data_IF_364177161448
#
_entry.id   IF_364177161448
#
_cell.length_a   1.000
_cell.length_b   1.000
_cell.length_c   1.000
_cell.angle_alpha   90.00
_cell.angle_beta   90.00
_cell.angle_gamma   90.00
#
_symmetry.space_group_name_H-M   'P 1'
#
loop_
_entity.id
_entity.type
_entity.pdbx_description
1 polymer ?
#
# COMPACT_ATOMS: atom_id res chain seq x y z
N UNK A 1 -68.49 52.10 0.85
CA UNK A 1 -68.86 50.36 1.29
C UNK A 1 -67.52 50.08 1.91
N UNK A 2 -67.30 49.18 2.95
CA UNK A 2 -66.34 48.90 3.80
C UNK A 2 -66.47 47.08 2.85
N UNK A 3 -65.37 46.81 2.72
CA UNK A 3 -65.42 44.91 2.78
C UNK A 3 -64.70 44.93 4.28
N UNK A 4 -65.11 43.47 4.25
CA UNK A 4 -65.22 42.54 5.67
C UNK A 4 -63.73 41.91 5.49
N UNK A 5 -63.23 42.25 6.48
CA UNK A 5 -62.02 40.78 7.05
C UNK A 5 -62.50 39.70 7.48
N UNK A 6 -61.59 38.49 6.69
CA UNK A 6 -61.72 37.21 6.67
C UNK A 6 -60.42 36.89 7.82
N UNK A 7 -60.83 36.39 8.75
CA UNK A 7 -59.34 35.96 9.27
C UNK A 7 -59.11 34.24 8.78
N UNK A 8 -58.06 34.44 8.71
CA UNK A 8 -57.50 32.63 8.08
C UNK A 8 -56.71 32.52 9.63
N UNK A 9 -57.56 31.10 10.11
CA UNK A 9 -56.12 30.73 11.48
C UNK A 9 -55.24 29.92 10.48
N UNK A 10 -54.47 29.91 10.86
CA UNK A 10 -52.94 29.29 10.70
C UNK A 10 -52.97 27.87 11.97
N UNK A 11 -53.10 27.00 11.27
CA UNK A 11 -53.06 26.10 12.39
C UNK A 11 -51.28 25.90 12.36
N UNK A 12 -50.56 25.78 12.85
CA UNK A 12 -49.30 25.38 13.35
C UNK A 12 -49.55 24.08 13.69
N UNK A 13 -48.57 23.37 12.43
CA UNK A 13 -48.43 21.68 12.73
C UNK A 13 -47.33 21.75 13.05
N UNK A 14 -46.65 21.17 14.57
CA UNK A 14 -45.70 20.65 15.27
C UNK A 14 -45.18 19.61 14.36
N UNK A 15 -44.31 19.66 13.62
CA UNK A 15 -43.48 18.23 13.19
C UNK A 15 -42.16 18.25 14.22
N UNK A 16 -42.55 16.74 14.87
CA UNK A 16 -41.22 16.27 15.58
C UNK A 16 -39.86 16.14 15.20
N UNK A 17 -38.72 17.25 15.53
CA UNK A 17 -37.59 16.85 14.74
C UNK A 17 -37.01 15.87 15.55
N UNK A 18 -37.05 14.41 14.79
CA UNK A 18 -36.29 13.23 15.43
C UNK A 18 -34.77 13.55 15.40
N UNK A 19 -34.07 14.13 16.37
CA UNK A 19 -32.77 14.38 16.40
C UNK A 19 -32.38 13.15 16.18
N UNK A 20 -32.00 12.37 14.94
CA UNK A 20 -30.99 11.38 14.99
C UNK A 20 -29.68 11.90 15.23
N UNK A 21 -29.44 11.19 16.70
CA UNK A 21 -28.04 11.14 17.86
C UNK A 21 -27.10 10.83 16.15
N UNK A 22 -26.42 11.28 15.68
CA UNK A 22 -25.22 10.39 15.23
C UNK A 22 -24.18 10.22 16.20
N UNK A 23 -24.32 8.85 16.27
CA UNK A 23 -22.91 8.61 17.41
C UNK A 23 -22.11 9.01 16.43
N UNK A 24 -21.24 9.81 16.69
CA UNK A 24 -20.16 10.19 16.48
C UNK A 24 -18.83 9.25 16.89
N UNK A 25 -18.95 7.95 16.71
CA UNK A 25 -17.42 7.06 16.99
C UNK A 25 -16.59 7.94 17.32
N UNK A 26 -15.64 8.06 18.67
CA UNK A 26 -14.99 8.90 18.86
C UNK A 26 -13.48 8.30 18.10
N UNK A 27 -13.40 8.98 17.17
CA UNK A 27 -12.16 9.14 16.23
C UNK A 27 -10.96 9.09 17.16
N UNK A 28 -9.98 7.81 16.53
CA UNK A 28 -8.93 7.73 17.49
C UNK A 28 -7.82 9.03 17.16
N UNK A 29 -7.28 9.57 18.29
CA UNK A 29 -6.33 10.77 18.04
C UNK A 29 -5.41 10.13 17.16
N UNK A 30 -4.82 11.62 16.33
CA UNK A 30 -3.71 11.22 15.07
C UNK A 30 -2.88 10.45 15.82
N UNK A 31 -2.13 9.41 14.78
CA UNK A 31 -0.81 9.25 15.81
C UNK A 31 0.38 10.41 15.99
N UNK A 32 0.74 10.34 17.21
CA UNK A 32 2.21 11.40 17.37
C UNK A 32 3.23 10.61 17.56
N UNK A 33 4.16 11.35 17.51
CA UNK A 33 5.64 10.99 17.95
C UNK A 33 5.71 10.44 18.98
N UNK A 34 6.39 10.01 19.80
CA UNK A 34 6.83 9.00 20.84
C UNK A 34 7.77 9.81 21.65
N UNK A 35 8.86 10.37 22.79
CA UNK A 35 9.97 10.69 22.92
C UNK A 35 10.65 9.20 23.77
N UNK A 36 9.81 8.46 24.29
CA UNK A 36 9.65 7.13 24.90
C UNK A 36 9.20 6.15 24.32
N UNK A 37 9.53 4.89 24.14
CA UNK A 37 9.15 3.53 23.89
C UNK A 37 8.12 3.30 25.42
N UNK A 38 6.72 2.80 25.26
CA UNK A 38 6.13 2.43 26.52
C UNK A 38 6.20 1.56 27.33
N UNK A 39 6.38 1.62 28.63
CA UNK A 39 7.09 -0.13 29.31
C UNK A 39 5.78 -0.77 29.14
N UNK A 40 6.34 -2.05 28.62
CA UNK A 40 5.59 -3.19 28.78
C UNK A 40 6.02 -4.34 29.48
N UNK A 41 5.30 -4.70 30.74
CA UNK A 41 5.67 -5.92 31.88
C UNK A 41 6.07 -7.37 30.86
N UNK A 42 6.59 -7.47 31.54
CA UNK A 42 6.77 -9.52 31.09
C UNK A 42 5.87 -10.45 31.36
N UNK A 43 5.01 -10.26 32.17
CA UNK A 43 3.79 -10.26 32.11
C UNK A 43 2.96 -8.93 32.32
N UNK A 44 1.87 -9.41 31.15
CA UNK A 44 0.56 -8.28 31.68
C UNK A 44 -0.38 -8.95 31.68
N UNK A 45 -0.92 -8.97 33.50
CA UNK A 45 -2.17 -9.74 33.76
C UNK A 45 -3.49 -8.97 33.56
N UNK A 46 -3.26 -7.40 33.31
CA UNK A 46 -4.28 -6.89 32.38
C UNK A 46 -5.09 -7.27 31.17
N UNK A 47 -3.62 -8.18 30.34
CA UNK A 47 -4.54 -9.04 28.89
C UNK A 47 -5.44 -10.40 29.61
N UNK A 48 -5.76 -10.50 30.46
CA UNK A 48 -6.41 -11.83 31.33
C UNK A 48 -7.80 -11.23 31.13
N UNK A 49 -8.67 -12.04 30.76
CA UNK A 49 -10.41 -12.21 30.79
C UNK A 49 -10.27 -12.65 32.07
N UNK A 50 -10.71 -12.42 32.89
CA UNK A 50 -10.90 -14.00 34.58
C UNK A 50 -12.42 -13.90 34.71
N UNK A 51 -13.56 -13.54 33.29
CA UNK A 51 -14.76 -13.80 33.79
C UNK A 51 -14.83 -14.82 33.04
N UNK A 52 -13.79 -15.41 32.32
CA UNK A 52 -13.71 -16.66 31.74
C UNK A 52 -13.41 -18.12 31.96
N UNK A 53 -13.88 -19.29 31.97
CA UNK A 53 -13.19 -20.25 32.45
C UNK A 53 -12.05 -20.82 31.29
N UNK A 54 -10.84 -20.82 32.48
CA UNK A 54 -9.52 -21.17 31.25
C UNK A 54 -9.51 -22.64 30.40
N UNK A 55 -10.26 -23.30 31.34
CA UNK A 55 -10.51 -24.91 30.85
C UNK A 55 -12.19 -24.78 29.82
N UNK A 56 -12.64 -23.88 29.51
CA UNK A 56 -13.68 -23.59 28.24
C UNK A 56 -13.20 -23.04 26.86
N UNK A 57 -12.15 -21.73 27.41
CA UNK A 57 -11.63 -21.10 26.62
C UNK A 57 -10.60 -20.50 26.94
N UNK A 58 -9.10 -21.32 26.70
CA UNK A 58 -8.28 -20.58 27.45
C UNK A 58 -7.30 -19.42 26.56
N UNK A 59 -8.00 -19.18 25.31
CA UNK A 59 -7.42 -18.09 24.23
C UNK A 59 -8.14 -16.75 24.96
N UNK A 60 -9.35 -16.88 25.03
CA UNK A 60 -10.45 -15.31 25.51
C UNK A 60 -10.05 -15.25 26.76
N UNK A 61 -9.62 -16.36 27.81
CA UNK A 61 -9.12 -16.22 29.02
C UNK A 61 -7.62 -15.43 29.51
N UNK A 62 -6.87 -16.02 28.46
CA UNK A 62 -5.67 -15.22 28.13
C UNK A 62 -5.18 -14.12 27.61
N UNK A 63 -6.40 -13.29 26.35
CA UNK A 63 -6.02 -12.78 25.43
C UNK A 63 -7.23 -11.62 25.53
N UNK A 64 -8.78 -11.74 26.09
CA UNK A 64 -9.65 -11.25 26.33
C UNK A 64 -10.00 -9.42 26.95
N UNK A 65 -8.70 -9.76 27.89
CA UNK A 65 -8.64 -8.52 28.64
C UNK A 65 -7.56 -7.58 27.20
N UNK A 66 -6.24 -7.88 26.87
CA UNK A 66 -5.76 -7.55 25.80
C UNK A 66 -6.71 -6.87 24.68
N UNK A 67 -7.35 -7.63 24.55
CA UNK A 67 -8.92 -7.25 23.23
C UNK A 67 -9.61 -6.08 23.29
N UNK A 68 -10.17 -6.46 24.72
CA UNK A 68 -11.15 -5.29 24.84
C UNK A 68 -10.09 -3.74 25.15
N UNK A 69 -9.00 -3.77 25.67
CA UNK A 69 -8.18 -2.46 25.99
C UNK A 69 -7.27 -2.03 24.63
N UNK A 70 -7.15 -2.77 23.96
CA UNK A 70 -6.94 -2.45 22.22
C UNK A 70 -7.78 -2.57 20.87
N UNK A 71 -8.80 -1.62 21.38
CA UNK A 71 -9.72 -2.26 19.99
C UNK A 71 -9.02 -1.69 18.52
N UNK A 72 -9.45 -2.89 17.39
CA UNK A 72 -8.73 -2.87 16.48
C UNK A 72 -9.14 -1.02 15.78
N UNK A 73 -7.68 -0.54 15.26
CA UNK A 73 -7.98 1.06 14.47
C UNK A 73 -9.13 0.82 13.76
N UNK A 74 -9.29 2.10 12.95
CA UNK A 74 -10.51 2.18 12.43
C UNK A 74 -9.75 2.32 10.69
N UNK A 75 -8.42 2.07 11.02
CA UNK A 75 -7.47 2.04 9.39
C UNK A 75 -6.61 0.75 9.35
N UNK A 76 -6.90 -0.25 10.25
CA UNK A 76 -6.27 -1.66 10.21
C UNK A 76 -8.11 -2.67 10.11
N UNK A 77 -7.06 -3.49 9.44
CA UNK A 77 -8.32 -4.81 9.07
C UNK A 77 -7.88 -5.88 10.17
N UNK A 78 -6.95 -6.10 10.95
CA UNK A 78 -6.58 -6.39 12.18
C UNK A 78 -5.45 -6.00 12.90
N UNK A 79 -5.58 -6.09 14.63
CA UNK A 79 -4.51 -5.61 15.44
C UNK A 79 -4.08 -6.45 16.20
N UNK A 80 -3.01 -6.49 16.87
CA UNK A 80 -2.05 -7.70 17.46
C UNK A 80 -0.98 -6.95 18.26
N UNK A 81 -0.77 -7.53 18.99
CA UNK A 81 0.74 -7.35 20.34
C UNK A 81 1.46 -7.02 19.25
N UNK A 82 1.93 -7.37 18.55
CA UNK A 82 3.05 -7.36 17.50
C UNK A 82 2.86 -5.79 16.93
N UNK A 83 1.71 -5.75 16.15
CA UNK A 83 0.86 -4.48 15.17
C UNK A 83 0.98 -3.52 16.15
N UNK A 84 0.52 -3.38 17.41
CA UNK A 84 0.90 -2.18 18.31
C UNK A 84 2.32 -2.49 18.81
N UNK A 85 3.31 -3.14 18.73
CA UNK A 85 4.61 -2.57 18.86
C UNK A 85 5.11 -2.41 17.82
N UNK A 86 5.08 -2.62 16.80
CA UNK A 86 5.27 -1.56 15.56
C UNK A 86 5.04 -0.49 15.32
N UNK A 87 3.71 -0.05 15.31
CA UNK A 87 3.02 1.43 15.35
C UNK A 87 4.11 2.33 16.96
N UNK A 88 4.18 1.32 17.69
CA UNK A 88 5.05 2.20 18.80
C UNK A 88 5.95 2.52 18.48
N UNK A 89 7.12 1.60 18.02
CA UNK A 89 8.10 1.55 17.08
C UNK A 89 8.20 2.92 15.66
N UNK A 90 7.57 2.72 14.70
CA UNK A 90 7.28 4.10 14.45
C UNK A 90 7.14 5.13 14.75
N UNK A 91 6.32 5.29 15.78
CA UNK A 91 5.91 6.71 16.13
C UNK A 91 7.37 6.96 16.96
N UNK A 92 8.13 5.90 18.26
CA UNK A 92 8.88 6.71 18.67
C UNK A 92 10.41 6.88 17.74
N UNK A 93 10.88 6.74 16.44
CA UNK A 93 11.33 6.63 15.43
C UNK A 93 11.27 8.16 14.82
N UNK A 94 10.08 8.33 15.11
CA UNK A 94 9.44 9.55 13.87
C UNK A 94 10.03 10.64 15.25
N UNK A 95 9.34 10.12 16.41
CA UNK A 95 10.36 11.50 17.86
C UNK A 95 11.55 12.00 17.34
N UNK A 96 12.54 10.64 17.38
CA UNK A 96 14.11 10.99 16.98
C UNK A 96 14.07 11.76 15.43
N UNK A 97 13.14 11.29 14.64
CA UNK A 97 13.91 12.22 13.39
C UNK A 97 13.08 13.43 13.46
N UNK A 98 12.13 13.98 14.47
CA UNK A 98 11.41 15.10 14.24
C UNK A 98 12.49 15.69 15.24
N UNK A 99 13.05 15.25 16.25
CA UNK A 99 14.37 15.79 17.33
C UNK A 99 15.20 15.78 16.10
N UNK A 100 15.53 15.37 15.53
CA UNK A 100 17.32 15.52 14.53
C UNK A 100 16.70 16.64 13.61
N UNK A 101 15.33 17.05 12.95
CA UNK A 101 15.42 17.67 12.51
C UNK A 101 15.19 19.21 12.66
N UNK A 102 14.96 19.38 14.11
CA UNK A 102 15.01 20.55 14.26
C UNK A 102 16.08 21.34 15.27
N UNK A 103 16.61 20.01 15.81
CA UNK A 103 17.88 20.27 16.50
C UNK A 103 19.03 21.13 16.21
N UNK A 104 19.59 22.16 16.74
CA UNK A 104 21.15 23.36 16.46
C UNK A 104 22.50 22.51 15.94
N UNK A 105 22.38 21.65 17.26
CA UNK A 105 24.37 21.16 17.15
C UNK A 105 23.81 19.55 16.65
N UNK A 106 23.82 19.53 15.95
CA UNK A 106 23.84 18.07 15.19
C UNK A 106 24.95 17.31 14.60
N UNK A 107 25.29 16.51 14.96
CA UNK A 107 26.42 15.75 14.51
C UNK A 107 25.96 15.72 13.03
N UNK A 108 27.39 15.14 11.83
CA UNK A 108 27.05 15.21 10.83
C UNK A 108 25.74 13.80 10.42
N UNK A 109 25.76 12.84 11.24
CA UNK A 109 25.29 11.54 10.77
C UNK A 109 22.89 12.13 11.11
N UNK A 110 23.12 12.93 12.41
CA UNK A 110 22.16 13.44 12.44
C UNK A 110 21.52 14.42 11.56
N UNK A 111 22.40 15.45 11.20
CA UNK A 111 21.90 16.82 10.27
C UNK A 111 21.67 16.13 8.94
N UNK A 112 22.50 14.98 8.36
CA UNK A 112 21.81 14.38 7.10
C UNK A 112 20.54 13.32 7.57
N UNK A 113 20.19 12.43 8.23
CA UNK A 113 19.21 11.96 8.71
C UNK A 113 18.04 13.27 8.98
N UNK A 114 17.89 13.77 9.63
CA UNK A 114 16.91 14.91 10.18
C UNK A 114 16.92 16.02 8.67
N UNK A 115 17.58 16.12 7.53
CA UNK A 115 17.33 16.90 6.64
C UNK A 115 16.77 15.98 5.73
N UNK A 116 17.11 14.79 5.70
CA UNK A 116 16.30 13.80 5.06
C UNK A 116 14.57 13.83 5.44
N UNK A 117 14.78 13.88 6.51
CA UNK A 117 12.86 13.36 7.17
C UNK A 117 12.50 14.35 6.97
N UNK A 118 13.25 16.02 7.32
CA UNK A 118 12.49 17.06 6.99
C UNK A 118 11.93 17.36 5.37
N UNK A 119 12.93 17.16 4.55
CA UNK A 119 12.36 17.19 3.17
C UNK A 119 11.37 16.08 2.59
N UNK A 120 11.12 15.26 3.37
CA UNK A 120 10.18 14.10 3.05
C UNK A 120 9.09 14.56 4.07
N UNK A 121 8.91 15.32 4.67
CA UNK A 121 7.85 16.06 5.36
C UNK A 121 7.35 17.50 5.28
N UNK A 122 8.13 18.14 4.00
CA UNK A 122 7.57 19.10 3.00
C UNK A 122 6.43 18.71 2.35
N UNK A 123 4.88 18.59 2.47
CA UNK A 123 4.04 18.44 2.13
C UNK A 123 3.73 19.48 0.94
N UNK A 124 4.28 20.98 1.47
CA UNK A 124 3.68 21.81 0.81
C UNK A 124 4.92 22.44 -0.53
N UNK A 125 5.81 21.84 -0.21
CA UNK A 125 7.06 21.70 -1.40
C UNK A 125 6.83 20.70 -1.94
N UNK A 126 6.27 19.52 -1.57
CA UNK A 126 6.41 18.21 -2.44
C UNK A 126 5.04 18.47 -3.28
N UNK A 127 4.05 19.29 -2.97
CA UNK A 127 2.63 19.34 -3.83
C UNK A 127 2.96 20.46 -4.78
N UNK A 128 3.26 21.70 -4.34
CA UNK A 128 4.87 22.47 -5.35
C UNK A 128 5.05 22.24 -6.33
N UNK A 129 5.81 21.01 -6.74
CA UNK A 129 6.64 20.39 -7.74
C UNK A 129 6.13 19.72 -8.67
N UNK A 130 4.70 18.63 -7.77
CA UNK A 130 3.53 18.05 -8.78
C UNK A 130 4.26 16.67 -9.26
N UNK A 131 4.29 16.66 -10.56
CA UNK A 131 5.23 15.61 -11.44
C UNK A 131 6.52 15.98 -11.87
N UNK A 132 7.17 17.09 -11.69
CA UNK A 132 8.17 17.68 -12.68
C UNK A 132 8.83 16.58 -12.27
N UNK A 133 9.35 15.80 -10.95
CA UNK A 133 10.14 14.81 -11.15
C UNK A 133 10.52 13.76 -11.72
N UNK A 134 8.91 13.44 -12.09
CA UNK A 134 8.71 12.26 -13.48
C UNK A 134 9.05 12.16 -14.18
N UNK A 135 8.81 13.95 -15.26
CA UNK A 135 8.65 14.33 -16.33
C UNK A 135 9.87 13.58 -17.41
N UNK A 136 11.24 14.01 -16.58
CA UNK A 136 12.50 13.62 -17.41
C UNK A 136 11.59 11.93 -18.17
N UNK A 137 11.57 10.96 -17.58
CA UNK A 137 11.08 10.10 -17.35
C UNK A 137 10.26 9.96 -18.68
N UNK A 138 8.98 10.46 -18.05
CA UNK A 138 7.93 10.27 -18.88
C UNK A 138 8.25 10.65 -20.39
N UNK A 139 9.12 11.67 -20.55
CA UNK A 139 9.29 12.33 -21.87
C UNK A 139 10.59 11.52 -22.47
N UNK A 140 11.00 10.35 -21.84
CA UNK A 140 11.86 9.50 -22.55
C UNK A 140 11.37 8.32 -22.92
N UNK A 141 10.39 8.13 -22.10
CA UNK A 141 9.45 6.49 -22.18
C UNK A 141 8.33 7.25 -23.51
N UNK A 142 8.00 8.48 -23.53
CA UNK A 142 7.19 8.57 -24.67
C UNK A 142 7.91 9.06 -25.74
N UNK A 143 9.24 8.81 -26.09
CA UNK A 143 9.91 8.85 -27.52
C UNK A 143 10.55 7.26 -27.82
N UNK A 144 10.38 6.47 -27.38
CA UNK A 144 10.31 4.91 -27.81
C UNK A 144 9.39 4.49 -29.13
N UNK A 145 9.82 4.29 -29.80
CA UNK A 145 9.30 3.46 -30.71
C UNK A 145 9.48 1.60 -31.37
N UNK A 146 10.45 1.56 -31.05
CA UNK A 146 11.28 0.45 -31.30
C UNK A 146 11.00 -0.78 -30.11
N UNK A 147 10.52 -2.19 -30.52
CA UNK A 147 10.58 -2.96 -29.35
C UNK A 147 12.33 -3.51 -28.46
N UNK A 148 13.14 -2.70 -29.39
CA UNK A 148 14.54 -2.81 -28.82
C UNK A 148 14.81 -1.71 -28.14
N UNK A 149 14.45 -0.57 -27.85
CA UNK A 149 14.36 0.94 -27.54
C UNK A 149 13.36 0.40 -25.97
N UNK A 150 12.65 -0.54 -25.95
CA UNK A 150 11.58 -0.39 -24.89
C UNK A 150 12.21 -1.04 -24.28
N UNK A 151 13.21 -2.64 -25.07
CA UNK A 151 14.19 -3.59 -24.12
C UNK A 151 15.18 -1.96 -23.16
N UNK A 152 15.49 -1.46 -24.40
CA UNK A 152 17.12 -0.76 -23.45
C UNK A 152 16.32 -0.09 -22.24
N UNK A 153 15.19 0.81 -22.46
CA UNK A 153 14.57 1.72 -21.34
C UNK A 153 14.31 0.86 -20.11
N UNK A 154 14.27 -0.23 -20.61
CA UNK A 154 13.00 -1.53 -18.85
C UNK A 154 14.40 -1.59 -18.38
N UNK A 155 15.51 -1.83 -18.84
CA UNK A 155 16.73 -2.07 -18.96
C UNK A 155 17.42 -1.44 -17.44
N UNK A 156 17.35 -0.17 -17.60
CA UNK A 156 17.37 1.68 -17.37
C UNK A 156 16.28 1.29 -16.08
N UNK A 157 15.26 1.49 -16.10
CA UNK A 157 14.39 1.50 -15.39
C UNK A 157 14.22 1.02 -13.95
N UNK A 158 14.47 -0.55 -14.38
CA UNK A 158 15.29 -1.51 -13.51
C UNK A 158 16.47 -1.02 -12.92
N UNK A 159 17.54 -0.71 -13.17
CA UNK A 159 18.65 -0.45 -12.49
C UNK A 159 18.08 1.06 -11.67
N UNK A 160 17.15 1.91 -12.16
CA UNK A 160 17.36 2.87 -11.58
C UNK A 160 16.46 3.28 -9.94
N UNK A 161 15.00 2.56 -10.65
CA UNK A 161 14.52 2.49 -9.97
C UNK A 161 13.68 1.14 -9.38
N UNK A 162 13.68 1.14 -8.01
CA UNK A 162 12.93 -0.32 -6.87
C UNK A 162 11.93 -0.38 -7.72
N UNK A 163 11.43 -1.64 -8.29
CA UNK A 163 10.63 -2.51 -8.50
C UNK A 163 10.43 -3.76 -9.58
N UNK A 164 9.35 -4.26 -10.05
CA UNK A 164 9.46 -5.61 -10.26
C UNK A 164 8.46 -5.45 -11.72
N UNK A 165 8.96 -4.41 -12.66
CA UNK A 165 8.41 -3.74 -14.13
C UNK A 165 7.55 -4.95 -14.65
N UNK A 166 8.73 -6.05 -15.35
CA UNK A 166 8.06 -7.33 -16.14
C UNK A 166 8.16 -8.14 -14.99
N UNK A 167 9.89 -8.42 -14.95
CA UNK A 167 10.16 -9.46 -14.12
C UNK A 167 11.21 -8.79 -12.85
N UNK A 168 10.87 -9.41 -11.68
CA UNK A 168 12.28 -8.83 -10.47
C UNK A 168 13.41 -9.54 -10.53
N UNK A 169 15.01 -9.57 -10.32
CA UNK A 169 15.68 -9.59 -10.62
C UNK A 169 16.62 -9.11 -8.72
N UNK A 170 17.25 -10.27 -8.63
CA UNK A 170 18.12 -10.29 -7.33
C UNK A 170 19.10 -11.27 -7.29
N UNK A 171 19.45 -10.68 -6.39
CA UNK A 171 20.54 -12.19 -6.02
C UNK A 171 20.77 -12.97 -5.13
N UNK A 172 20.65 -14.25 -4.90
CA UNK A 172 20.47 -15.32 -3.34
C UNK A 172 20.96 -16.13 -3.61
N UNK A 173 21.43 -16.81 -2.32
CA UNK A 173 22.09 -18.48 -2.22
C UNK A 173 21.86 -19.24 -3.12
N UNK A 174 22.02 -20.48 -3.46
CA UNK A 174 21.49 -21.13 -4.40
C UNK A 174 20.51 -22.12 -3.54
N UNK A 175 19.80 -22.89 -3.74
CA UNK A 175 18.39 -23.57 -2.81
C UNK A 175 18.98 -25.12 -3.11
N UNK A 176 20.56 -24.80 -4.09
CA UNK A 176 20.51 -26.53 -3.77
C UNK A 176 21.92 -26.32 -3.57
N UNK A 177 23.15 -25.49 -3.86
CA UNK A 177 24.01 -25.50 -3.18
C UNK A 177 24.79 -24.02 -2.66
N UNK A 178 24.66 -24.37 -1.11
CA UNK A 178 24.70 -22.73 -0.37
C UNK A 178 25.73 -22.26 -0.65
N UNK A 179 26.51 -22.59 -1.02
CA UNK A 179 28.40 -22.51 -1.31
C UNK A 179 28.00 -21.51 -2.46
N UNK A 180 26.83 -21.42 -3.41
CA UNK A 180 26.86 -20.17 -4.31
C UNK A 180 25.61 -19.27 -4.20
N UNK A 181 26.32 -18.41 -4.93
CA UNK A 181 25.70 -16.91 -4.87
C UNK A 181 25.40 -16.84 -6.60
N UNK A 182 24.18 -16.75 -6.56
CA UNK A 182 23.59 -16.59 -8.16
C UNK A 182 22.52 -15.53 -8.36
N UNK A 183 22.13 -15.13 -9.80
CA UNK A 183 21.21 -14.40 -9.80
C UNK A 183 19.90 -14.83 -9.95
N UNK A 184 18.75 -14.60 -9.23
CA UNK A 184 18.15 -14.70 -9.54
C UNK A 184 17.07 -14.00 -10.24
N UNK A 185 16.33 -14.40 -11.21
CA UNK A 185 14.35 -14.02 -12.02
C UNK A 185 13.27 -14.43 -11.09
N UNK A 186 12.43 -13.35 -11.78
CA UNK A 186 11.33 -13.69 -11.11
C UNK A 186 9.94 -13.53 -11.92
N UNK A 187 8.82 -13.69 -11.74
CA UNK A 187 7.92 -13.25 -12.38
C UNK A 187 7.38 -11.97 -11.46
N UNK A 188 7.08 -10.99 -12.32
CA UNK A 188 6.80 -9.57 -11.94
C UNK A 188 5.76 -9.18 -12.69
N UNK A 189 5.74 -7.72 -12.34
CA UNK A 189 5.11 -7.04 -13.86
C UNK A 189 3.43 -6.47 -13.18
N UNK A 190 3.12 -7.18 -12.16
CA UNK A 190 1.45 -6.99 -11.47
C UNK A 190 1.15 -5.97 -10.90
N UNK A 191 0.54 -4.89 -11.19
CA UNK A 191 0.12 -3.79 -10.17
C UNK A 191 -0.87 -4.31 -9.08
N UNK A 192 -1.77 -5.26 -9.35
CA UNK A 192 -2.53 -5.90 -7.98
C UNK A 192 -1.70 -7.11 -7.62
N UNK A 193 -2.33 -7.12 -6.28
CA UNK A 193 -1.13 -8.31 -5.12
C UNK A 193 -1.11 -9.47 -6.00
N UNK A 194 -1.15 -10.10 -6.70
CA UNK A 194 -1.09 -11.82 -7.59
C UNK A 194 -2.48 -11.82 -9.14
N UNK A 195 -1.59 -12.95 -9.34
CA UNK A 195 -2.39 -13.18 -10.24
C UNK A 195 -3.92 -13.36 -10.12
N UNK A 196 -4.74 -13.95 -9.28
CA UNK A 196 -5.51 -14.71 -9.07
C UNK A 196 -7.05 -13.17 -9.25
N UNK A 197 -6.31 -11.96 -8.88
CA UNK A 197 -7.14 -10.76 -9.22
C UNK A 197 -7.33 -10.63 -10.33
N UNK A 198 -6.47 -10.71 -11.62
CA UNK A 198 -6.91 -10.66 -12.36
C UNK A 198 -7.22 -12.24 -13.70
N UNK A 199 -7.17 -13.39 -12.57
CA UNK A 199 -8.17 -14.80 -13.79
C UNK A 199 -9.33 -14.83 -12.66
N UNK A 200 -9.99 -14.40 -12.05
CA UNK A 200 -10.73 -14.71 -11.04
C UNK A 200 -12.16 -13.96 -11.87
N UNK A 201 -13.63 -14.82 -11.93
CA UNK A 201 -14.35 -14.21 -12.11
C UNK A 201 -15.29 -13.70 -11.42
N UNK A 202 -15.55 -13.93 -9.98
CA UNK A 202 -16.29 -13.37 -9.29
C UNK A 202 -16.67 -12.10 -9.17
N UNK A 203 -17.62 -11.68 -8.57
CA UNK A 203 -18.08 -9.84 -8.56
C UNK A 203 -17.32 -9.11 -7.86
N UNK A 204 -16.62 -9.43 -6.98
CA UNK A 204 -15.46 -8.70 -6.08
C UNK A 204 -14.27 -8.47 -6.62
N UNK A 205 -13.80 -9.99 -7.12
CA UNK A 205 -12.24 -9.90 -8.68
C UNK A 205 -13.19 -8.92 -9.69
N UNK A 206 -14.05 -9.03 -10.32
CA UNK A 206 -14.62 -8.41 -11.08
C UNK A 206 -14.56 -6.86 -10.68
N UNK A 207 -15.42 -6.34 -9.71
CA UNK A 207 -15.25 -4.90 -8.93
C UNK A 207 -13.98 -4.38 -8.94
N UNK A 208 -12.67 -4.85 -8.42
CA UNK A 208 -11.41 -5.07 -7.86
C UNK A 208 -10.60 -3.77 -9.13
N UNK A 209 -10.57 -5.06 -10.66
CA UNK A 209 -10.58 -4.73 -11.81
C UNK A 209 -10.70 -3.33 -12.34
N UNK A 210 -12.14 -3.29 -12.39
CA UNK A 210 -12.92 -1.87 -12.79
C UNK A 210 -12.63 -0.88 -11.85
N UNK A 211 -12.08 -0.88 -10.22
CA UNK A 211 -10.95 0.37 -9.32
C UNK A 211 -9.91 0.31 -10.06
N UNK A 212 -9.14 -0.64 -10.71
CA UNK A 212 -7.59 -0.39 -10.87
C UNK A 212 -7.79 0.02 -11.92
N UNK A 213 -8.16 -0.09 -13.01
CA UNK A 213 -8.54 0.52 -14.52
C UNK A 213 -8.99 2.40 -14.03
N UNK A 214 -10.04 2.26 -13.53
CA UNK A 214 -9.89 3.62 -12.77
C UNK A 214 -9.44 4.51 -12.14
N UNK A 215 -8.41 3.93 -11.35
CA UNK A 215 -7.25 4.38 -10.71
C UNK A 215 -5.78 4.74 -11.42
N UNK A 216 -5.96 3.85 -12.48
CA UNK A 216 -4.52 3.94 -13.62
C UNK A 216 -4.80 4.74 -14.48
N UNK A 217 -6.37 5.27 -14.79
CA UNK A 217 -6.80 6.11 -15.88
C UNK A 217 -6.43 7.93 -14.76
N UNK A 218 -6.64 7.70 -13.59
CA UNK A 218 -6.92 9.03 -12.77
C UNK A 218 -5.20 9.12 -12.84
N UNK A 219 -4.33 8.75 -12.91
CA UNK A 219 -2.68 8.78 -12.56
C UNK A 219 -2.76 8.82 -13.85
N UNK A 220 -2.59 8.68 -14.93
CA UNK A 220 -2.66 8.71 -16.33
C UNK A 220 -3.27 10.19 -16.93
N UNK A 221 -4.17 10.45 -16.32
CA UNK A 221 -4.54 11.76 -16.46
C UNK A 221 -4.03 13.14 -15.53
N UNK A 222 -3.58 13.10 -14.65
CA UNK A 222 -2.57 13.63 -13.86
C UNK A 222 -1.18 14.00 -14.04
N UNK A 223 -0.53 13.05 -15.46
CA UNK A 223 0.43 13.26 -16.08
C UNK A 223 0.25 14.00 -17.23
N UNK A 224 -1.24 14.34 -17.47
CA UNK A 224 -1.22 15.28 -18.44
C UNK A 224 -1.75 14.57 -19.90
N UNK A 225 -2.04 13.51 -19.50
CA UNK A 225 -2.83 12.71 -20.93
C UNK A 225 -4.32 13.51 -21.17
N UNK A 226 -4.96 13.15 -22.04
CA UNK A 226 -6.28 13.52 -22.59
C UNK A 226 -7.19 12.15 -21.69
N UNK A 227 -7.97 12.50 -21.18
CA UNK A 227 -9.34 11.75 -20.51
C UNK A 227 -9.44 10.33 -21.69
N UNK A 228 -9.38 10.15 -22.81
CA UNK A 228 -9.46 9.33 -24.00
C UNK A 228 -8.41 8.53 -23.53
N UNK A 229 -7.24 8.89 -23.80
CA UNK A 229 -5.49 8.30 -23.92
C UNK A 229 -5.61 7.58 -22.94
N UNK A 230 -5.70 7.76 -22.00
CA UNK A 230 -5.46 7.47 -20.06
C UNK A 230 -6.69 6.77 -19.87
N UNK A 231 -7.79 6.34 -20.69
CA UNK A 231 -8.77 5.43 -20.34
C UNK A 231 -7.74 4.41 -21.27
N UNK A 232 -7.55 4.66 -22.59
CA UNK A 232 -7.13 3.44 -23.61
C UNK A 232 -5.93 2.71 -23.11
N UNK A 233 -4.87 3.64 -22.84
CA UNK A 233 -3.81 3.26 -22.00
C UNK A 233 -3.97 2.22 -20.36
N UNK A 234 -4.76 3.07 -20.02
CA UNK A 234 -5.18 1.97 -18.74
C UNK A 234 -5.63 0.93 -18.74
N UNK A 235 -6.38 0.62 -19.59
CA UNK A 235 -7.08 -0.86 -20.24
C UNK A 235 -6.17 -1.82 -20.97
N UNK A 236 -5.25 -0.72 -22.08
CA UNK A 236 -3.90 -1.82 -22.29
C UNK A 236 -3.51 -2.41 -21.09
N UNK A 237 -2.63 -1.57 -20.46
CA UNK A 237 -2.04 -1.64 -18.83
C UNK A 237 -2.82 -3.25 -18.57
N UNK A 238 -4.46 -3.25 -17.82
CA UNK A 238 -4.63 -4.41 -17.30
C UNK A 238 -4.66 -5.36 -18.26
N UNK A 239 -4.78 -5.59 -19.61
CA UNK A 239 -4.53 -6.22 -20.96
C UNK A 239 -2.95 -6.88 -20.81
N UNK A 240 -2.19 -6.72 -20.69
CA UNK A 240 -0.51 -6.76 -20.45
C UNK A 240 -0.44 -7.42 -19.11
N UNK A 241 -1.11 -6.83 -18.10
CA UNK A 241 -0.77 -8.16 -16.74
C UNK A 241 -1.81 -8.72 -16.72
N UNK A 242 -2.82 -9.10 -17.02
CA UNK A 242 -3.69 -10.13 -17.40
C UNK A 242 -2.86 -11.01 -18.27
N UNK A 243 -2.10 -10.77 -19.39
CA UNK A 243 -1.73 -12.09 -20.04
C UNK A 243 0.12 -12.49 -19.11
N UNK A 244 0.53 -11.45 -18.41
CA UNK A 244 1.93 -11.98 -17.08
C UNK A 244 0.95 -12.90 -16.25
N UNK A 245 -0.29 -12.14 -15.99
CA UNK A 245 -1.07 -13.13 -14.62
C UNK A 245 -1.29 -14.44 -15.25
N UNK A 246 -1.92 -14.88 -16.27
CA UNK A 246 -1.78 -15.49 -17.00
C UNK A 246 -0.99 -16.87 -16.86
N UNK A 247 0.11 -16.01 -17.43
CA UNK A 247 1.63 -17.34 -17.72
C UNK A 247 2.14 -17.43 -16.24
N UNK A 248 1.83 -16.74 -14.77
CA UNK A 248 2.31 -16.83 -13.67
C UNK A 248 1.75 -18.29 -13.05
N UNK A 249 3.13 -18.90 -12.30
CA UNK A 249 2.43 -19.87 -11.33
C UNK A 249 1.30 -19.33 -10.29
N UNK A 250 0.35 -20.32 -9.92
CA UNK A 250 -0.56 -19.93 -9.04
C UNK A 250 0.21 -19.68 -7.51
N UNK A 251 -0.66 -19.61 -6.42
CA UNK A 251 -0.12 -19.45 -4.86
C UNK A 251 0.07 -20.49 -4.15
N UNK A 252 -0.54 -21.82 -4.82
CA UNK A 252 -0.09 -22.95 -4.34
C UNK A 252 1.07 -23.74 -5.42
N UNK A 253 0.95 -23.89 -6.71
CA UNK A 253 2.31 -23.90 -7.32
C UNK A 253 3.92 -23.09 -6.85
N UNK A 254 3.34 -21.87 -6.81
CA UNK A 254 4.74 -21.52 -5.70
C UNK A 254 5.62 -21.59 -4.67
N UNK A 255 4.42 -22.32 -3.48
CA UNK A 255 5.03 -23.31 -2.36
C UNK A 255 5.90 -24.51 -2.41
N UNK A 256 5.91 -24.65 -3.66
CA UNK A 256 6.59 -25.97 -4.01
C UNK A 256 8.62 -25.85 -4.60
N UNK A 257 9.16 -26.33 -3.98
CA UNK A 257 10.53 -25.02 -4.44
C UNK A 257 11.52 -25.93 -5.83
N UNK A 258 10.44 -27.44 -6.08
CA UNK A 258 11.13 -27.82 -6.69
C UNK A 258 10.79 -27.38 -8.45
N UNK A 259 9.09 -26.94 -7.75
CA UNK A 259 8.26 -26.27 -9.02
C UNK A 259 9.21 -24.86 -9.34
N UNK A 260 9.65 -24.49 -8.54
CA UNK A 260 10.36 -23.40 -8.90
C UNK A 260 11.35 -22.76 -8.71
N UNK A 261 12.70 -23.89 -8.94
CA UNK A 261 13.87 -24.16 -9.31
C UNK A 261 14.03 -24.87 -10.58
N UNK A 262 14.89 -23.68 -11.36
CA UNK A 262 15.17 -23.86 -12.84
C UNK A 262 16.28 -22.94 -12.87
N UNK A 263 17.76 -23.86 -12.90
CA UNK A 263 19.29 -22.69 -12.79
C UNK A 263 19.02 -23.28 -14.67
N UNK A 264 19.49 -22.05 -15.07
CA UNK A 264 19.90 -21.65 -16.60
C UNK A 264 21.00 -21.08 -16.52
N UNK A 265 21.80 -21.23 -17.40
CA UNK A 265 23.12 -20.16 -18.21
C UNK A 265 22.41 -19.12 -19.03
N UNK A 266 23.03 -18.08 -18.88
CA UNK A 266 23.27 -17.25 -19.86
C UNK A 266 22.71 -17.34 -21.17
N UNK A 267 23.41 -18.25 -21.71
CA UNK A 267 23.12 -18.74 -23.19
C UNK A 267 21.44 -19.54 -23.26
N UNK A 268 21.31 -20.07 -22.57
CA UNK A 268 20.32 -20.29 -22.39
C UNK A 268 18.94 -19.80 -21.87
N UNK A 269 19.15 -18.92 -20.89
CA UNK A 269 18.10 -17.63 -21.14
C UNK A 269 18.03 -17.20 -22.30
N UNK A 270 19.08 -16.60 -22.93
CA UNK A 270 18.90 -15.56 -24.20
C UNK A 270 18.70 -16.41 -25.60
N UNK A 271 18.15 -17.87 -25.38
CA UNK A 271 17.28 -19.03 -26.42
C UNK A 271 16.02 -18.60 -25.53
N UNK A 272 15.80 -18.82 -24.49
CA UNK A 272 13.78 -18.46 -24.03
C UNK A 272 13.72 -17.28 -24.49
N UNK A 273 14.60 -16.20 -24.47
CA UNK A 273 14.15 -14.82 -24.60
C UNK A 273 15.12 -13.94 -26.21
N UNK A 274 14.71 -14.44 -26.61
CA UNK A 274 15.51 -14.48 -28.11
C UNK A 274 15.24 -12.66 -28.97
N UNK A 275 14.16 -12.33 -27.92
CA UNK A 275 14.02 -10.89 -28.15
C UNK A 275 14.30 -9.63 -27.10
N UNK A 276 15.00 -9.82 -26.19
CA UNK A 276 15.60 -9.28 -24.91
C UNK A 276 17.10 -9.18 -25.01
#
# INVERSE_FOLDING_TARGET
MRPKLASAAFLAACFPFAVCAVNVAAQQPAPQPLEAMPYSPSLDVTSLDRSVDPCVDFYKFSCGGWEKNNPIPADQAGWSVYAKLGNENQQFLWGILAGDAKAKDRTPVQQKVGDYFAACMNTDAIDAEGDKPIEPLLAQLNRLKTRGEILTALTRVHHQYPGSFFFGSGTGQDAIDSSLMIVELRAGGLGLPDRDYYTKTDAKSVKIREQYVAYIQQLLTLTGESAEQAKADADATLKIETALANASLTRVQRRDPHATYHMETIAEIEKLTPSI
#
